data_IF_188614451972
#
_entry.id   IF_188614451972
#
_cell.length_a   1.000
_cell.length_b   1.000
_cell.length_c   1.000
_cell.angle_alpha   90.00
_cell.angle_beta   90.00
_cell.angle_gamma   90.00
#
_symmetry.space_group_name_H-M   'P 1'
#
loop_
_entity.id
_entity.type
_entity.pdbx_description
1 polymer ?
#
# COMPACT_ATOMS: atom_id res chain seq x y z
N UNK A 1 -10.38 30.99 -3.54
CA UNK A 1 -8.93 30.42 -2.47
C UNK A 1 -7.75 30.13 -3.41
N UNK A 2 -7.08 30.34 -4.13
CA UNK A 2 -5.75 29.43 -4.28
C UNK A 2 -4.39 30.23 -3.11
N UNK A 3 -5.07 29.08 -2.17
CA UNK A 3 -3.71 28.73 -0.89
C UNK A 3 -2.74 28.62 -1.70
N UNK A 4 -1.57 29.18 -1.64
CA UNK A 4 -0.20 29.25 -2.56
C UNK A 4 0.44 27.76 -1.82
N UNK A 5 0.24 26.54 -0.96
CA UNK A 5 0.73 25.06 -0.65
C UNK A 5 1.75 24.97 -0.77
N UNK A 6 3.18 24.78 -0.67
CA UNK A 6 4.18 24.59 -1.02
C UNK A 6 4.49 23.17 -1.22
N UNK A 7 5.19 22.94 -1.99
CA UNK A 7 5.61 21.38 -2.03
C UNK A 7 6.14 20.76 -0.95
N UNK A 8 6.80 21.29 -0.35
CA UNK A 8 7.54 20.50 1.08
C UNK A 8 6.62 20.80 2.21
N UNK A 9 5.87 21.66 2.21
CA UNK A 9 4.05 21.56 3.15
C UNK A 9 2.97 20.31 3.12
N UNK A 10 3.28 19.94 1.59
CA UNK A 10 2.74 18.39 1.09
C UNK A 10 3.49 17.29 1.31
N UNK A 11 4.70 17.26 1.11
CA UNK A 11 5.45 16.07 1.52
C UNK A 11 6.27 16.09 2.77
N UNK A 12 5.25 15.77 3.68
CA UNK A 12 5.47 15.96 5.20
C UNK A 12 5.13 14.37 6.01
N UNK A 13 5.95 13.59 6.77
CA UNK A 13 5.96 12.59 7.54
C UNK A 13 4.38 12.11 7.72
N UNK A 14 3.56 13.21 7.93
CA UNK A 14 2.45 13.37 9.09
C UNK A 14 1.50 13.08 8.05
N UNK A 15 1.61 12.97 6.51
CA UNK A 15 1.04 13.04 5.29
C UNK A 15 1.20 11.82 4.62
N UNK A 16 1.19 11.15 5.00
CA UNK A 16 1.83 9.99 4.40
C UNK A 16 0.47 8.58 4.69
N UNK A 17 -0.11 8.78 3.52
CA UNK A 17 -1.61 8.19 3.25
C UNK A 17 -1.22 6.52 3.12
N UNK A 18 0.12 6.35 2.34
CA UNK A 18 0.72 5.07 2.09
C UNK A 18 2.13 4.46 1.73
N UNK A 19 2.70 3.22 2.76
CA UNK A 19 3.52 2.67 2.51
C UNK A 19 3.23 1.45 2.03
N UNK A 20 4.61 0.28 1.15
CA UNK A 20 4.14 -0.79 1.02
C UNK A 20 4.14 -1.59 2.13
N UNK A 21 3.37 -2.59 2.50
CA UNK A 21 3.26 -3.23 3.77
C UNK A 21 4.59 -4.24 3.98
N UNK A 22 4.87 -4.67 4.90
CA UNK A 22 6.12 -5.45 5.51
C UNK A 22 5.89 -7.16 5.25
N UNK A 23 4.69 -7.16 4.39
CA UNK A 23 4.72 -8.71 4.39
C UNK A 23 4.18 -8.84 3.06
N UNK A 24 4.27 -7.64 1.83
CA UNK A 24 4.77 -8.03 0.41
C UNK A 24 6.09 -7.96 0.22
N UNK A 25 6.41 -9.12 -0.40
CA UNK A 25 7.87 -9.11 -1.37
C UNK A 25 7.78 -8.34 -2.33
N UNK A 26 9.55 -8.44 -2.56
CA UNK A 26 9.98 -7.38 -3.28
C UNK A 26 10.00 -7.16 -5.08
N UNK A 27 9.46 -8.51 -4.99
CA UNK A 27 9.12 -8.74 -6.38
C UNK A 27 8.46 -8.41 -7.25
N UNK A 28 8.32 -7.58 -8.59
CA UNK A 28 7.86 -7.08 -9.05
C UNK A 28 5.99 -7.58 -9.50
N UNK A 29 5.08 -7.42 -9.72
CA UNK A 29 4.14 -8.14 -10.35
C UNK A 29 3.52 -7.94 -11.64
N UNK A 30 3.37 -9.04 -12.29
CA UNK A 30 2.88 -9.17 -13.35
C UNK A 30 1.95 -8.88 -14.04
N UNK A 31 1.17 -7.80 -12.95
CA UNK A 31 -0.60 -7.32 -13.08
C UNK A 31 -0.17 -5.99 -14.18
N UNK A 32 -1.72 -6.01 -14.83
CA UNK A 32 -1.32 -4.59 -15.71
C UNK A 32 -1.46 -3.51 -14.96
N UNK A 33 -1.14 -2.02 -15.40
CA UNK A 33 -1.35 -0.76 -14.83
C UNK A 33 -2.82 -0.34 -15.18
N UNK A 34 -3.22 -0.11 -13.73
CA UNK A 34 -4.61 0.28 -13.80
C UNK A 34 -5.56 -0.94 -13.35
N UNK A 35 -5.53 -1.97 -13.67
CA UNK A 35 -6.23 -3.36 -12.78
C UNK A 35 -6.23 -3.48 -11.92
N UNK A 36 -7.47 -4.34 -11.02
CA UNK A 36 -7.86 -4.52 -9.84
C UNK A 36 -6.69 -5.38 -8.99
N UNK A 37 -6.00 -5.98 -9.69
CA UNK A 37 -5.52 -7.37 -9.02
C UNK A 37 -4.70 -6.49 -8.33
N UNK A 38 -3.76 -5.19 -7.98
CA UNK A 38 -2.42 -5.43 -7.89
C UNK A 38 -2.99 -4.61 -6.22
N UNK A 39 -4.19 -3.95 -6.49
CA UNK A 39 -5.14 -2.89 -5.58
C UNK A 39 -5.74 -3.87 -4.52
N UNK A 40 -6.35 -5.40 -4.87
CA UNK A 40 -6.80 -6.43 -4.32
C UNK A 40 -5.33 -7.04 -3.11
N UNK A 41 -4.50 -7.49 -4.04
CA UNK A 41 -3.41 -8.16 -3.50
C UNK A 41 -2.67 -7.24 -2.09
N UNK A 42 -2.52 -5.57 -2.87
CA UNK A 42 -2.12 -4.44 -1.61
C UNK A 42 -2.75 -4.61 -0.43
N UNK A 43 -4.75 -4.37 -0.92
CA UNK A 43 -5.76 -4.18 0.76
C UNK A 43 -5.35 -5.56 1.45
N UNK A 44 -5.47 -6.67 0.85
CA UNK A 44 -5.58 -8.23 1.72
C UNK A 44 -4.31 -7.78 2.32
N UNK A 45 -2.96 -7.27 2.02
CA UNK A 45 -1.43 -7.38 2.76
C UNK A 45 -1.76 -6.45 3.31
N UNK A 46 -2.86 -5.25 3.66
CA UNK A 46 -2.62 -4.24 4.54
C UNK A 46 -3.35 -4.94 5.76
N UNK A 47 -4.38 -5.26 5.36
CA UNK A 47 -5.64 -6.15 6.42
C UNK A 47 -4.89 -7.07 7.42
N UNK A 48 -3.91 -8.13 6.55
CA UNK A 48 -2.72 -9.13 7.42
C UNK A 48 -2.39 -8.42 8.18
N UNK A 49 -1.28 -7.47 8.19
CA UNK A 49 -0.42 -6.88 8.51
C UNK A 49 -0.67 -5.82 9.71
N UNK A 50 -1.86 -5.41 9.66
CA UNK A 50 -2.99 -4.67 10.67
C UNK A 50 -3.67 -5.44 11.62
N UNK A 51 -4.02 -6.38 11.16
CA UNK A 51 -4.34 -7.83 12.28
C UNK A 51 -3.31 -8.47 12.55
N UNK A 52 -2.10 -8.37 12.25
CA UNK A 52 -0.71 -9.21 12.77
C UNK A 52 -1.32 -10.53 12.83
N UNK A 53 -2.00 -11.13 11.50
CA UNK A 53 -2.30 -12.56 11.19
C UNK A 53 -1.27 -13.21 10.24
N UNK A 54 -0.31 -12.29 10.10
CA UNK A 54 1.01 -12.92 8.81
C UNK A 54 1.19 -14.71 9.22
N UNK A 55 1.50 -15.01 10.36
CA UNK A 55 1.68 -16.56 10.42
C UNK A 55 0.48 -17.23 10.03
N UNK A 56 -0.46 -17.11 10.32
CA UNK A 56 -1.93 -17.58 10.18
C UNK A 56 -2.58 -17.65 8.88
N UNK A 57 -2.20 -16.89 8.47
CA UNK A 57 -2.72 -17.01 6.80
C UNK A 57 -2.08 -17.56 5.95
N UNK A 58 -2.51 -18.53 5.23
CA UNK A 58 -2.27 -18.91 3.38
C UNK A 58 -3.18 -18.32 2.39
N UNK A 59 -1.75 -18.11 1.52
CA UNK A 59 -2.22 -17.82 0.34
C UNK A 59 -3.02 -18.08 -0.70
N UNK A 60 -3.29 -18.46 -1.13
CA UNK A 60 -4.15 -19.21 -2.65
C UNK A 60 -4.40 -18.58 -3.70
N UNK A 61 -3.49 -18.80 -4.88
CA UNK A 61 -3.81 -18.13 -6.05
C UNK A 61 -3.90 -18.81 -7.65
#
# INVERSE_FOLDING_TARGET
MSDNIRREEIIRPENLVYTKTKIMTDNVTSYCPGCGHGTTHRIIAEVIDEMGIQAETIGVA
#
